data_IF_929991102260
#
_entry.id   IF_929991102260
#
_cell.length_a   1.000
_cell.length_b   1.000
_cell.length_c   1.000
_cell.angle_alpha   90.00
_cell.angle_beta   90.00
_cell.angle_gamma   90.00
#
_symmetry.space_group_name_H-M   'P 1'
#
loop_
_entity.id
_entity.type
_entity.pdbx_description
1 polymer ?
#
# COMPACT_ATOMS: atom_id res chain seq x y z
N UNK A 1 19.88 21.57 9.48
CA UNK A 1 19.63 20.71 9.98
C UNK A 1 18.24 20.21 9.79
N UNK A 2 17.72 19.19 9.51
CA UNK A 2 16.30 18.58 8.99
C UNK A 2 15.59 18.29 10.31
N UNK A 3 16.26 17.63 11.14
CA UNK A 3 16.00 16.55 12.04
C UNK A 3 17.07 15.93 13.46
N UNK A 4 16.61 15.20 13.88
CA UNK A 4 17.26 14.27 14.83
C UNK A 4 17.12 12.53 14.99
N UNK A 5 18.11 11.76 14.25
CA UNK A 5 17.54 10.53 14.23
C UNK A 5 17.85 10.04 15.50
N UNK A 6 17.32 9.14 16.36
CA UNK A 6 17.47 8.34 17.23
C UNK A 6 17.90 6.78 16.88
N UNK A 7 19.02 6.72 17.05
CA UNK A 7 19.54 5.13 16.84
C UNK A 7 19.57 4.29 18.08
N UNK A 8 18.85 2.74 18.31
CA UNK A 8 19.49 2.01 19.12
C UNK A 8 20.55 1.14 18.96
N UNK A 9 21.79 1.56 19.71
CA UNK A 9 23.17 0.77 19.82
C UNK A 9 23.31 -0.20 21.05
N UNK A 10 23.37 -1.27 20.40
CA UNK A 10 24.39 -2.33 21.10
C UNK A 10 25.64 -2.01 22.19
N UNK A 11 26.06 -1.27 21.32
CA UNK A 11 27.31 -0.76 21.64
C UNK A 11 27.85 0.62 21.44
N UNK A 12 28.47 1.41 22.27
CA UNK A 12 28.97 2.42 21.92
C UNK A 12 30.64 3.01 22.82
N UNK A 13 31.10 3.67 21.60
CA UNK A 13 32.38 4.18 22.18
C UNK A 13 32.69 5.64 22.88
N UNK A 14 32.88 5.47 24.11
CA UNK A 14 32.87 6.74 24.80
C UNK A 14 34.72 7.89 24.35
N UNK A 15 34.67 8.52 24.37
CA UNK A 15 36.13 9.34 24.24
C UNK A 15 35.83 10.34 25.36
N UNK A 16 37.31 10.26 26.00
CA UNK A 16 37.67 11.03 26.86
C UNK A 16 38.63 12.29 26.20
N UNK A 17 38.53 13.67 27.03
CA UNK A 17 39.52 14.33 25.65
C UNK A 17 40.29 14.88 27.40
N UNK A 18 41.37 15.89 27.32
CA UNK A 18 42.29 15.91 28.27
C UNK A 18 41.44 17.60 29.12
N UNK A 19 40.61 18.24 28.51
CA UNK A 19 40.19 19.20 28.80
C UNK A 19 38.80 18.75 29.99
N UNK A 20 38.94 17.31 29.98
CA UNK A 20 37.61 16.35 30.56
C UNK A 20 36.53 16.66 30.06
N UNK A 21 36.42 16.81 28.73
CA UNK A 21 35.03 16.71 27.85
C UNK A 21 34.72 15.42 27.63
N UNK A 22 33.67 14.61 27.40
CA UNK A 22 32.97 13.24 27.39
C UNK A 22 32.38 13.14 25.97
N UNK A 23 32.78 12.60 25.27
CA UNK A 23 31.74 11.92 24.10
C UNK A 23 31.35 10.38 24.10
N UNK A 24 30.22 10.22 23.53
CA UNK A 24 29.49 8.81 23.62
C UNK A 24 29.65 8.95 21.66
N UNK A 25 29.51 8.07 20.72
CA UNK A 25 29.62 7.62 19.55
C UNK A 25 29.55 6.27 19.43
N UNK A 26 28.88 6.16 17.96
CA UNK A 26 28.89 4.75 17.16
C UNK A 26 30.68 4.34 16.97
N UNK A 27 31.19 3.20 16.91
CA UNK A 27 32.31 3.05 16.79
C UNK A 27 32.50 3.31 14.78
N UNK A 28 31.36 3.74 14.20
CA UNK A 28 31.41 3.86 12.63
C UNK A 28 31.27 5.38 12.39
N UNK A 29 31.31 5.93 13.54
CA UNK A 29 31.07 7.62 13.47
C UNK A 29 32.22 8.09 12.99
N UNK A 30 32.04 9.37 12.34
CA UNK A 30 33.19 10.15 11.67
C UNK A 30 33.74 11.81 12.40
N UNK A 31 34.82 11.89 12.56
CA UNK A 31 35.32 13.03 12.94
C UNK A 31 36.42 13.66 12.57
N UNK A 32 36.55 15.13 12.97
CA UNK A 32 37.66 15.93 12.31
C UNK A 32 39.07 15.59 13.29
N UNK A 33 39.87 15.29 12.15
CA UNK A 33 41.31 15.80 12.73
C UNK A 33 41.73 17.40 12.97
N UNK A 34 42.69 17.41 13.66
CA UNK A 34 43.09 19.18 13.83
C UNK A 34 43.43 19.45 12.12
N UNK A 35 43.82 18.94 11.25
CA UNK A 35 44.31 18.56 10.48
C UNK A 35 43.50 18.78 8.92
N UNK A 36 41.92 18.54 9.21
CA UNK A 36 40.77 19.03 8.55
C UNK A 36 40.90 17.53 7.66
N UNK A 37 41.33 16.25 8.07
CA UNK A 37 41.01 14.53 7.71
C UNK A 37 39.90 14.33 8.60
N UNK A 38 39.16 13.86 7.85
CA UNK A 38 38.03 12.93 8.34
C UNK A 38 38.82 11.56 8.61
N UNK A 39 38.42 11.53 10.22
CA UNK A 39 38.38 9.72 10.69
C UNK A 39 36.99 9.14 11.74
N UNK A 40 37.15 7.77 11.13
CA UNK A 40 36.36 7.09 12.09
C UNK A 40 36.75 6.76 13.16
N UNK A 41 35.55 7.01 14.63
CA UNK A 41 35.97 7.06 15.71
C UNK A 41 37.03 5.36 15.91
N UNK A 42 36.69 4.25 15.30
CA UNK A 42 37.34 3.13 15.13
C UNK A 42 38.52 3.23 14.70
N UNK A 43 39.26 4.03 14.36
CA UNK A 43 40.64 4.46 13.53
C UNK A 43 41.10 5.32 14.76
N UNK A 44 40.37 5.98 15.78
CA UNK A 44 40.92 7.22 17.05
C UNK A 44 42.18 6.54 17.62
N UNK A 45 43.21 6.99 18.05
CA UNK A 45 44.07 6.94 18.87
C UNK A 45 44.34 7.73 20.04
N UNK A 46 44.70 7.44 21.18
CA UNK A 46 45.12 8.16 22.37
C UNK A 46 46.07 9.64 21.47
N UNK A 47 46.01 10.55 22.02
CA UNK A 47 46.79 11.83 21.94
C UNK A 47 46.58 11.93 20.54
N UNK A 48 45.52 11.62 19.69
CA UNK A 48 45.12 12.35 18.60
C UNK A 48 44.36 13.78 18.90
N UNK A 49 44.52 14.90 17.97
CA UNK A 49 43.84 15.79 17.83
C UNK A 49 42.65 16.28 17.11
N UNK A 50 41.55 16.36 17.22
CA UNK A 50 40.33 16.68 16.91
C UNK A 50 40.02 18.26 16.71
N UNK A 51 39.36 18.15 15.91
CA UNK A 51 38.91 19.92 15.51
C UNK A 51 37.67 20.08 16.38
N UNK A 52 37.72 21.45 16.96
CA UNK A 52 36.96 22.01 17.75
C UNK A 52 36.49 23.44 18.05
N UNK A 53 36.05 24.10 18.17
CA UNK A 53 35.61 25.62 18.56
C UNK A 53 36.78 26.31 19.70
N UNK A 54 37.48 26.62 18.82
CA UNK A 54 38.87 27.23 19.25
C UNK A 54 40.26 26.20 19.26
N UNK A 55 40.53 26.02 20.73
CA UNK A 55 41.58 24.77 20.94
C UNK A 55 41.24 23.45 20.32
N UNK A 56 42.12 22.54 19.84
CA UNK A 56 41.72 20.89 18.98
C UNK A 56 41.88 20.53 20.94
N UNK A 57 41.31 19.37 20.33
CA UNK A 57 40.35 19.22 21.52
C UNK A 57 41.54 17.48 21.10
N UNK A 58 42.32 17.02 22.42
CA UNK A 58 43.16 15.92 22.64
C UNK A 58 42.46 14.78 23.34
N UNK A 59 42.60 13.65 22.98
CA UNK A 59 41.96 12.45 22.98
C UNK A 59 43.28 11.42 24.32
N UNK A 60 42.31 11.52 25.45
CA UNK A 60 42.99 11.30 26.32
C UNK A 60 42.81 9.66 27.23
N UNK A 61 41.37 9.15 26.49
CA UNK A 61 41.07 7.63 27.04
C UNK A 61 39.99 7.34 26.50
N UNK A 62 39.66 6.33 25.43
CA UNK A 62 38.76 5.64 24.69
C UNK A 62 38.25 4.33 25.14
N UNK A 63 37.36 4.08 25.99
CA UNK A 63 36.39 3.08 26.11
C UNK A 63 35.15 3.00 25.42
N UNK A 64 35.33 1.13 25.22
CA UNK A 64 33.86 1.01 24.40
C UNK A 64 33.48 -0.19 25.60
N UNK A 65 31.79 0.77 25.43
CA UNK A 65 30.99 0.11 26.28
C UNK A 65 29.76 -0.79 25.48
N UNK A 66 29.51 -2.30 26.12
CA UNK A 66 29.02 -3.15 25.59
C UNK A 66 27.28 -2.95 26.44
N UNK A 67 26.83 -1.46 26.36
CA UNK A 67 25.48 -1.36 26.94
C UNK A 67 24.51 -0.76 25.76
N UNK A 68 22.83 -1.06 26.25
CA UNK A 68 22.45 -0.47 24.76
C UNK A 68 21.78 0.51 25.41
N UNK A 69 22.25 1.75 24.43
CA UNK A 69 21.74 3.23 24.50
C UNK A 69 21.39 3.57 23.22
N UNK A 70 20.59 4.51 23.02
CA UNK A 70 20.04 5.33 22.26
C UNK A 70 20.79 6.32 22.07
N UNK A 71 21.78 6.47 20.74
CA UNK A 71 22.20 7.46 19.77
C UNK A 71 21.70 8.32 19.31
N UNK A 72 21.79 9.70 19.79
CA UNK A 72 21.19 11.20 18.72
C UNK A 72 22.04 11.47 17.87
N UNK A 73 22.11 11.67 16.30
CA UNK A 73 22.49 12.21 15.58
C UNK A 73 21.61 13.03 14.51
N UNK A 74 22.48 14.16 14.40
CA UNK A 74 21.53 15.28 13.56
C UNK A 74 21.50 15.33 12.47
N UNK A 75 20.41 15.33 11.50
CA UNK A 75 20.21 15.01 9.82
C UNK A 75 20.26 16.31 8.76
N UNK A 76 20.80 16.28 8.12
CA UNK A 76 20.64 17.54 6.78
C UNK A 76 21.22 18.67 7.59
N UNK A 77 22.08 18.77 7.89
CA UNK A 77 23.39 20.18 8.57
C UNK A 77 24.28 20.67 7.14
N UNK A 78 22.71 21.52 6.58
CA UNK A 78 22.96 22.76 5.54
C UNK A 78 24.13 23.53 6.13
N UNK A 79 25.54 23.63 5.55
CA UNK A 79 26.21 24.07 5.53
C UNK A 79 27.79 23.98 5.07
N UNK A 80 28.59 24.77 4.19
CA UNK A 80 29.49 24.63 3.52
C UNK A 80 30.56 23.47 3.86
N UNK A 81 30.44 22.73 5.23
CA UNK A 81 31.29 22.35 5.51
C UNK A 81 30.63 20.73 6.02
N UNK A 82 29.14 20.48 5.96
CA UNK A 82 28.33 19.65 6.44
C UNK A 82 28.74 19.30 7.52
N UNK A 83 28.80 19.70 8.47
CA UNK A 83 29.33 20.00 9.97
C UNK A 83 28.25 20.39 10.91
N UNK A 84 28.80 20.26 11.87
CA UNK A 84 27.95 20.98 13.40
C UNK A 84 29.08 20.81 14.45
N UNK A 85 28.73 22.09 15.36
CA UNK A 85 29.43 21.96 17.03
C UNK A 85 28.27 20.98 17.78
N UNK A 86 28.97 19.56 18.34
CA UNK A 86 28.11 19.43 19.54
C UNK A 86 28.03 20.04 20.80
N UNK A 87 27.33 20.18 21.64
CA UNK A 87 27.27 20.98 22.99
C UNK A 87 28.82 20.80 23.67
N UNK A 88 29.74 20.07 23.48
CA UNK A 88 31.02 20.11 24.04
C UNK A 88 31.84 20.72 23.08
N UNK A 89 31.45 22.16 21.66
CA UNK A 89 32.15 22.31 20.89
C UNK A 89 33.11 21.26 19.96
N UNK A 90 33.20 20.15 20.20
CA UNK A 90 33.53 19.11 19.05
C UNK A 90 32.78 19.23 18.11
N UNK A 91 33.82 19.24 16.81
CA UNK A 91 33.63 19.28 15.65
C UNK A 91 33.14 17.89 15.42
N UNK A 92 31.80 17.11 14.80
CA UNK A 92 31.28 16.03 14.32
C UNK A 92 31.29 15.85 12.73
N UNK A 93 31.32 14.96 12.48
CA UNK A 93 31.11 14.77 10.90
C UNK A 93 29.88 13.60 11.22
N UNK A 94 28.96 14.13 11.22
CA UNK A 94 27.92 13.14 10.68
C UNK A 94 26.67 13.84 10.21
N UNK A 95 26.87 14.77 8.96
CA UNK A 95 25.27 13.78 8.06
C UNK A 95 26.17 12.84 7.51
N UNK A 96 24.86 11.40 7.78
CA UNK A 96 25.11 10.90 6.28
C UNK A 96 24.63 11.60 5.38
N UNK A 97 26.23 11.56 4.33
CA UNK A 97 25.71 12.31 3.26
C UNK A 97 25.29 11.14 2.26
N UNK A 98 24.14 11.40 2.33
CA UNK A 98 23.68 11.45 1.06
C UNK A 98 24.17 12.53 -0.12
N UNK A 99 24.80 12.02 -0.94
CA UNK A 99 24.97 12.57 -1.83
C UNK A 99 23.78 11.73 -2.53
N UNK A 100 23.06 11.71 -3.47
CA UNK A 100 21.95 11.18 -4.29
C UNK A 100 20.47 12.17 -3.51
N UNK A 101 20.43 13.44 -3.86
CA UNK A 101 18.65 13.69 -4.76
C UNK A 101 17.77 12.36 -4.13
N UNK A 102 16.59 12.61 -2.84
CA UNK A 102 16.59 11.29 -2.60
C UNK A 102 15.55 10.67 -3.43
N UNK A 103 16.24 9.47 -4.25
CA UNK A 103 15.14 9.12 -5.27
C UNK A 103 13.72 8.19 -4.86
N UNK A 104 13.04 7.89 -5.07
CA UNK A 104 11.40 7.52 -4.92
C UNK A 104 11.96 6.02 -4.53
N UNK A 105 12.13 5.22 -5.13
CA UNK A 105 12.55 3.98 -4.57
C UNK A 105 13.82 3.80 -4.10
N UNK A 106 13.95 3.01 -2.66
CA UNK A 106 15.81 2.89 -2.22
C UNK A 106 16.44 2.38 -3.55
N UNK A 107 17.94 2.52 -3.93
CA UNK A 107 18.75 2.02 -4.85
C UNK A 107 18.66 0.90 -4.76
N UNK A 108 19.22 0.05 -3.47
CA UNK A 108 19.36 -1.38 -3.38
C UNK A 108 17.80 -2.37 -3.68
N UNK A 109 16.68 -1.39 -3.59
CA UNK A 109 16.03 -2.36 -4.41
C UNK A 109 15.19 -2.05 -5.87
N UNK A 110 16.53 -0.98 -6.27
CA UNK A 110 16.15 -1.30 -7.86
C UNK A 110 17.67 -2.01 -7.83
N UNK A 111 18.16 -2.06 -7.49
CA UNK A 111 19.76 -2.97 -7.96
C UNK A 111 19.47 -4.44 -7.95
N UNK A 112 18.34 -4.72 -7.17
CA UNK A 112 18.00 -5.97 -6.99
C UNK A 112 16.82 -6.40 -8.20
N UNK A 113 16.39 -5.49 -9.05
CA UNK A 113 15.61 -5.53 -10.25
C UNK A 113 16.10 -6.35 -11.41
N UNK A 114 15.60 -7.77 -11.64
CA UNK A 114 16.11 -8.58 -12.48
C UNK A 114 15.27 -8.18 -13.77
N UNK A 115 16.07 -7.31 -14.75
CA UNK A 115 15.03 -7.27 -16.36
C UNK A 115 15.74 -8.39 -17.32
N UNK A 116 14.45 -9.21 -17.70
CA UNK A 116 14.92 -10.30 -18.72
C UNK A 116 15.20 -9.67 -19.62
N UNK A 117 15.70 -10.49 -20.04
CA UNK A 117 16.29 -10.14 -22.19
C UNK A 117 14.57 -10.14 -22.72
N UNK A 118 14.88 -8.05 -23.47
CA UNK A 118 13.75 -8.54 -24.74
C UNK A 118 13.36 -9.91 -25.64
N UNK A 119 12.35 -10.09 -25.65
CA UNK A 119 12.24 -11.17 -26.62
C UNK A 119 11.78 -11.24 -27.85
N UNK A 120 10.81 -10.09 -27.73
CA UNK A 120 10.60 -9.42 -29.63
C UNK A 120 10.40 -8.20 -29.48
N UNK A 121 10.26 -7.46 -30.54
CA UNK A 121 10.13 -5.84 -30.83
C UNK A 121 9.07 -5.89 -32.38
N UNK A 122 8.30 -5.48 -31.60
CA UNK A 122 7.01 -5.73 -33.33
C UNK A 122 6.66 -3.67 -33.08
N UNK A 123 6.77 -3.31 -34.18
CA UNK A 123 6.06 -2.32 -34.51
C UNK A 123 6.55 -1.03 -33.53
N UNK A 124 7.46 -0.85 -33.00
CA UNK A 124 8.42 -0.57 -31.65
C UNK A 124 7.87 -0.58 -30.39
N UNK A 125 7.13 -1.31 -30.28
CA UNK A 125 6.61 -2.26 -28.98
C UNK A 125 7.48 -3.18 -28.36
N UNK A 126 8.58 -3.33 -27.18
CA UNK A 126 9.31 -4.03 -27.12
C UNK A 126 8.65 -5.15 -25.70
N UNK A 127 8.62 -6.33 -25.98
CA UNK A 127 7.92 -7.01 -25.62
C UNK A 127 9.02 -8.08 -24.63
N UNK A 128 8.81 -8.06 -23.50
CA UNK A 128 9.37 -8.56 -22.34
C UNK A 128 9.19 -9.91 -21.83
N UNK A 129 7.56 -10.36 -22.17
CA UNK A 129 7.31 -11.68 -21.97
C UNK A 129 6.14 -12.18 -22.55
N UNK A 130 6.66 -13.35 -23.54
CA UNK A 130 5.73 -13.85 -24.78
C UNK A 130 4.43 -14.33 -24.29
N UNK A 131 3.79 -14.52 -22.94
CA UNK A 131 2.50 -15.16 -22.67
C UNK A 131 2.10 -14.27 -21.40
N UNK A 132 0.68 -14.37 -21.51
CA UNK A 132 0.03 -13.80 -19.84
C UNK A 132 0.76 -15.42 -18.83
N UNK A 133 0.28 -14.83 -17.68
CA UNK A 133 0.71 -15.94 -16.68
C UNK A 133 -0.47 -16.37 -16.19
N UNK A 134 -1.67 -15.92 -16.25
CA UNK A 134 -3.21 -16.91 -15.70
C UNK A 134 -4.05 -16.16 -17.38
N UNK A 135 -4.99 -17.02 -17.18
CA UNK A 135 -6.52 -17.06 -17.99
C UNK A 135 -7.34 -16.05 -17.22
N UNK A 136 -7.02 -15.48 -16.23
CA UNK A 136 -7.84 -14.64 -15.35
C UNK A 136 -7.19 -13.30 -15.30
N UNK A 137 -6.32 -13.22 -16.14
CA UNK A 137 -4.96 -11.83 -16.24
C UNK A 137 -6.00 -10.76 -16.73
N UNK A 138 -5.92 -10.17 -15.59
CA UNK A 138 -6.75 -8.53 -16.19
C UNK A 138 -5.38 -7.72 -16.89
N UNK A 139 -5.87 -7.54 -18.08
CA UNK A 139 -4.61 -6.49 -18.60
C UNK A 139 -4.92 -4.78 -19.19
N UNK A 140 -3.84 -3.81 -18.15
CA UNK A 140 -4.16 -2.64 -18.54
C UNK A 140 -2.75 -2.22 -19.64
N UNK A 141 -3.30 -1.32 -20.44
CA UNK A 141 -2.63 -0.38 -20.92
C UNK A 141 -2.80 0.92 -20.37
N UNK A 142 -1.13 1.70 -20.17
CA UNK A 142 -1.31 2.76 -19.53
C UNK A 142 -0.74 3.37 -20.70
N UNK A 143 -1.37 4.94 -20.73
CA UNK A 143 -0.63 6.00 -21.63
C UNK A 143 0.40 7.37 -20.82
N UNK A 144 1.49 7.87 -21.26
CA UNK A 144 1.36 9.17 -20.84
C UNK A 144 1.95 10.37 -22.55
N UNK A 145 0.31 10.40 -22.89
CA UNK A 145 0.60 11.69 -24.33
C UNK A 145 1.98 12.31 -24.28
N UNK A 146 2.78 12.86 -24.74
CA UNK A 146 3.91 13.78 -24.86
C UNK A 146 3.04 14.28 -26.51
N UNK A 147 3.45 16.01 -26.19
CA UNK A 147 3.67 16.88 -27.66
C UNK A 147 4.90 16.72 -28.53
N UNK A 148 5.86 15.93 -28.33
CA UNK A 148 7.31 15.72 -29.00
C UNK A 148 8.19 16.33 -28.79
N UNK A 149 8.98 15.88 -28.95
CA UNK A 149 10.56 16.78 -28.76
C UNK A 149 11.52 15.91 -27.74
N UNK A 150 11.62 16.63 -26.51
CA UNK A 150 12.33 16.04 -25.50
C UNK A 150 11.92 15.33 -24.79
N UNK A 151 10.65 15.20 -24.65
CA UNK A 151 9.22 14.00 -23.78
C UNK A 151 8.67 13.23 -24.56
N UNK A 152 9.04 11.68 -24.28
CA UNK A 152 8.35 10.68 -24.88
C UNK A 152 7.20 10.37 -25.03
N UNK A 153 6.18 9.97 -26.05
CA UNK A 153 5.24 9.81 -25.62
C UNK A 153 4.82 8.05 -25.29
N UNK A 154 4.72 7.76 -24.13
CA UNK A 154 4.69 6.43 -23.59
C UNK A 154 3.31 5.71 -23.57
N UNK A 155 3.39 4.14 -23.70
CA UNK A 155 2.44 2.92 -23.92
C UNK A 155 3.18 1.99 -22.76
N UNK A 156 2.90 1.57 -22.05
CA UNK A 156 3.04 0.43 -21.19
C UNK A 156 2.44 -0.48 -21.05
N UNK A 157 2.22 -1.90 -21.05
CA UNK A 157 1.32 -2.94 -21.10
C UNK A 157 1.68 -4.10 -19.76
N UNK A 158 0.40 -3.43 -18.99
CA UNK A 158 0.54 -4.58 -17.46
C UNK A 158 -0.27 -5.64 -17.80
N UNK A 159 0.30 -6.99 -16.81
CA UNK A 159 -0.64 -7.96 -16.47
C UNK A 159 -1.50 -7.72 -15.32
N UNK A 160 -2.10 -7.13 -15.16
CA UNK A 160 -2.63 -7.75 -13.40
C UNK A 160 -3.39 -9.17 -12.65
N UNK A 161 -2.69 -9.93 -11.95
CA UNK A 161 -2.83 -10.96 -11.12
C UNK A 161 -3.34 -10.68 -9.84
N UNK A 162 -3.90 -11.63 -8.85
CA UNK A 162 -4.33 -11.97 -7.50
C UNK A 162 -3.35 -11.61 -6.98
N UNK A 163 -2.08 -11.77 -6.99
CA UNK A 163 -1.05 -11.83 -6.69
C UNK A 163 0.14 -11.17 -6.77
N UNK A 164 0.56 -10.41 -8.17
CA UNK A 164 1.70 -10.10 -8.53
C UNK A 164 1.11 -8.91 -9.76
N UNK A 165 1.84 -7.95 -9.93
CA UNK A 165 1.55 -7.06 -11.42
C UNK A 165 2.96 -7.55 -12.44
N UNK A 166 2.74 -7.57 -13.59
CA UNK A 166 3.78 -7.53 -14.28
C UNK A 166 3.89 -6.91 -15.64
N UNK A 167 4.58 -5.98 -15.83
CA UNK A 167 5.61 -5.31 -16.92
C UNK A 167 5.57 -6.65 -18.19
N UNK A 168 4.51 -6.43 -18.88
CA UNK A 168 4.29 -7.10 -20.39
C UNK A 168 5.60 -6.18 -21.74
N UNK A 169 5.17 -5.69 -21.76
CA UNK A 169 5.78 -4.49 -22.45
C UNK A 169 5.84 -2.84 -22.49
N UNK A 170 6.68 -2.20 -23.25
CA UNK A 170 6.45 -0.83 -23.59
C UNK A 170 6.70 -0.10 -24.86
N UNK A 171 6.02 0.49 -25.10
CA UNK A 171 6.15 1.83 -26.60
C UNK A 171 7.09 2.88 -26.11
N UNK A 172 7.94 3.69 -26.44
CA UNK A 172 8.36 5.38 -25.77
C UNK A 172 8.82 5.57 -27.21
N UNK A 173 8.19 6.61 -27.67
CA UNK A 173 8.61 7.06 -29.07
C UNK A 173 8.27 9.01 -28.72
N UNK A 174 9.29 9.89 -29.03
CA UNK A 174 9.56 10.78 -29.08
C UNK A 174 8.85 11.84 -30.15
N UNK A 175 8.49 11.33 -31.48
CA UNK A 175 7.85 11.24 -32.39
C UNK A 175 6.88 11.40 -32.66
N UNK A 176 5.74 10.53 -31.19
CA UNK A 176 4.70 9.95 -31.73
C UNK A 176 3.36 10.58 -30.89
N UNK A 177 2.45 11.28 -31.77
CA UNK A 177 1.64 12.32 -31.18
C UNK A 177 0.00 11.23 -30.97
N UNK A 178 -1.01 11.78 -30.92
CA UNK A 178 -2.27 11.71 -30.50
C UNK A 178 -2.84 10.69 -31.68
N UNK A 179 -2.84 10.91 -33.04
CA UNK A 179 -3.13 10.09 -34.08
C UNK A 179 -2.03 8.67 -34.22
N UNK A 180 -1.19 8.84 -33.79
CA UNK A 180 -0.12 8.11 -33.89
C UNK A 180 -0.03 6.61 -32.80
N UNK A 181 -0.65 7.54 -31.34
CA UNK A 181 -0.97 6.62 -30.67
C UNK A 181 -2.13 5.68 -30.93
N UNK A 182 -2.91 6.34 -31.39
CA UNK A 182 -4.08 5.46 -31.86
C UNK A 182 -4.12 4.22 -32.58
N UNK A 183 -2.94 4.80 -33.91
CA UNK A 183 -2.82 3.61 -34.38
C UNK A 183 -2.09 2.19 -33.81
N UNK A 184 -1.10 3.17 -32.86
CA UNK A 184 -0.25 2.17 -31.69
C UNK A 184 -1.32 1.12 -31.14
N UNK A 185 -2.97 1.76 -30.64
CA UNK A 185 -3.79 1.27 -29.93
C UNK A 185 -4.20 -0.08 -30.48
N UNK A 186 -4.74 0.45 -31.96
CA UNK A 186 -5.51 -0.66 -33.35
C UNK A 186 -4.61 -1.47 -33.26
N UNK A 187 -3.30 -0.99 -33.44
CA UNK A 187 -2.40 -2.43 -33.55
C UNK A 187 -2.44 -3.28 -32.44
N UNK A 188 -2.54 -2.65 -30.99
CA UNK A 188 -1.88 -3.50 -30.33
C UNK A 188 -3.59 -4.17 -29.47
N UNK A 189 -4.49 -3.99 -29.84
CA UNK A 189 -5.60 -5.02 -30.03
C UNK A 189 -5.22 -6.16 -31.12
N UNK A 190 -4.95 -6.16 -31.87
CA UNK A 190 -4.85 -7.02 -32.98
C UNK A 190 -3.17 -7.81 -32.04
N UNK A 191 -2.71 -7.21 -31.77
CA UNK A 191 -1.46 -8.11 -31.09
C UNK A 191 -2.15 -8.79 -29.87
N UNK A 192 -2.78 -8.31 -28.93
CA UNK A 192 -3.52 -8.73 -27.60
C UNK A 192 -4.27 -10.05 -28.30
N UNK A 193 -5.07 -10.39 -29.20
CA UNK A 193 -5.68 -11.11 -29.62
C UNK A 193 -4.84 -12.17 -30.79
N UNK A 194 -4.15 -11.72 -31.39
CA UNK A 194 -3.12 -12.62 -32.30
C UNK A 194 -1.96 -13.19 -31.78
N UNK A 195 -1.04 -12.89 -30.92
CA UNK A 195 -0.22 -13.17 -30.14
C UNK A 195 -0.78 -14.01 -28.98
N UNK A 196 -1.40 -13.78 -28.03
CA UNK A 196 -1.60 -13.75 -26.81
C UNK A 196 -3.09 -14.52 -26.54
N UNK A 197 -3.60 -14.18 -27.58
CA UNK A 197 -5.32 -15.30 -27.81
C UNK A 197 -5.85 -14.16 -26.70
N UNK A 198 -5.73 -13.18 -26.54
CA UNK A 198 -6.81 -12.58 -25.20
C UNK A 198 -7.54 -11.81 -26.16
N UNK A 199 -8.96 -11.64 -25.82
CA UNK A 199 -9.76 -10.64 -26.32
C UNK A 199 -9.62 -9.40 -25.35
N UNK A 200 -9.60 -8.34 -26.48
CA UNK A 200 -9.69 -6.77 -26.44
C UNK A 200 -10.25 -6.04 -25.47
N UNK A 201 -11.58 -6.43 -25.38
CA UNK A 201 -13.07 -6.25 -24.46
C UNK A 201 -12.36 -6.52 -23.13
N UNK A 202 -11.68 -7.10 -22.49
CA UNK A 202 -11.34 -7.39 -21.55
C UNK A 202 -10.22 -6.87 -20.82
N UNK A 203 -9.33 -5.96 -21.54
CA UNK A 203 -8.56 -5.25 -21.40
C UNK A 203 -9.38 -3.63 -21.20
N UNK A 204 -8.13 -2.92 -20.70
CA UNK A 204 -8.46 -1.77 -20.16
C UNK A 204 -7.38 -0.79 -20.42
N UNK A 205 -7.80 0.60 -21.36
CA UNK A 205 -6.90 1.70 -21.82
C UNK A 205 -6.87 3.06 -20.50
N UNK A 206 -6.14 3.18 -19.96
CA UNK A 206 -5.91 4.71 -19.30
C UNK A 206 -5.32 5.54 -19.75
N UNK A 207 -4.83 6.90 -19.63
CA UNK A 207 -4.37 7.76 -20.17
C UNK A 207 -3.77 9.19 -19.49
N UNK A 208 -2.74 9.83 -19.40
CA UNK A 208 -3.11 11.03 -18.71
C UNK A 208 -4.02 12.02 -19.51
N UNK A 209 -4.97 12.74 -19.78
CA UNK A 209 -5.67 13.93 -20.16
C UNK A 209 -5.48 15.14 -19.84
N UNK A 210 -4.28 15.29 -20.76
CA UNK A 210 -3.62 16.48 -20.53
C UNK A 210 -2.78 17.15 -21.79
N UNK A 211 -3.02 18.46 -22.26
CA UNK A 211 -2.18 18.72 -23.47
C UNK A 211 -2.60 17.75 -24.78
N UNK A 212 -1.79 16.79 -25.15
CA UNK A 212 -1.67 15.61 -26.02
C UNK A 212 -3.05 14.91 -25.77
N UNK A 213 -3.27 14.31 -24.77
CA UNK A 213 -3.89 13.60 -23.98
C UNK A 213 -5.56 13.91 -24.35
N UNK A 214 -5.93 15.32 -24.59
CA UNK A 214 -6.72 15.87 -25.01
C UNK A 214 -7.46 15.64 -26.31
N UNK A 215 -6.54 15.51 -27.14
CA UNK A 215 -6.41 14.98 -28.56
C UNK A 215 -7.25 13.94 -28.34
N UNK A 216 -5.74 12.88 -28.02
CA UNK A 216 -6.01 11.03 -27.97
C UNK A 216 -7.64 11.08 -27.29
N UNK A 217 -8.40 11.51 -26.47
CA UNK A 217 -9.60 11.01 -25.96
C UNK A 217 -10.42 11.90 -26.94
N UNK A 218 -10.23 12.74 -27.77
CA UNK A 218 -11.14 13.19 -29.01
C UNK A 218 -11.11 12.44 -29.85
N UNK A 219 -9.94 11.87 -30.19
CA UNK A 219 -9.74 10.75 -31.32
C UNK A 219 -10.58 8.99 -30.81
N UNK A 220 -10.42 8.99 -29.60
CA UNK A 220 -10.80 7.57 -28.98
C UNK A 220 -11.93 7.78 -28.92
N UNK A 221 -13.20 9.01 -28.80
CA UNK A 221 -14.47 8.76 -28.41
C UNK A 221 -15.47 9.43 -28.94
N UNK A 222 -14.98 10.08 -30.49
CA UNK A 222 -15.45 11.34 -31.39
C UNK A 222 -15.36 10.56 -32.77
N UNK A 223 -14.33 10.22 -33.07
CA UNK A 223 -13.96 9.49 -34.43
C UNK A 223 -14.38 8.09 -35.06
N UNK A 224 -15.09 8.05 -36.70
CA UNK A 224 -15.60 7.06 -37.01
C UNK A 224 -14.90 5.70 -36.83
N UNK A 225 -13.89 5.91 -36.98
CA UNK A 225 -12.72 4.98 -36.66
C UNK A 225 -12.36 4.31 -35.43
N UNK A 226 -12.49 5.20 -34.59
CA UNK A 226 -12.68 4.85 -32.89
C UNK A 226 -14.02 3.98 -32.71
N UNK A 227 -15.22 4.50 -33.43
CA UNK A 227 -16.22 3.79 -32.84
C UNK A 227 -16.70 2.33 -33.95
N UNK A 228 -15.82 2.45 -35.15
CA UNK A 228 -15.61 0.94 -35.54
C UNK A 228 -14.99 0.41 -35.55
N UNK A 229 -13.72 0.31 -34.91
CA UNK A 229 -13.13 -0.34 -34.92
C UNK A 229 -11.35 -0.30 -33.47
N UNK A 230 -12.05 0.36 -32.71
CA UNK A 230 -11.57 0.09 -31.48
C UNK A 230 -12.70 -0.73 -30.58
N UNK A 231 -12.14 -2.14 -29.85
CA UNK A 231 -12.58 -3.17 -29.17
C UNK A 231 -11.94 -2.79 -27.44
N UNK A 232 -11.36 -2.18 -27.06
CA UNK A 232 -10.56 -1.90 -26.31
C UNK A 232 -10.98 -0.61 -25.40
N UNK A 233 -11.88 -1.33 -23.78
CA UNK A 233 -12.76 -0.35 -23.35
C UNK A 233 -11.63 0.91 -22.83
N UNK A 234 -12.05 1.66 -22.88
CA UNK A 234 -10.97 3.50 -21.82
C UNK A 234 -12.10 3.84 -20.90
N UNK A 235 -10.79 3.98 -19.64
CA UNK A 235 -10.99 4.05 -18.64
C UNK A 235 -12.02 6.49 -18.61
N UNK A 236 -12.96 6.50 -18.20
CA UNK A 236 -13.33 7.30 -17.90
C UNK A 236 -13.46 7.66 -16.57
N UNK A 237 -13.27 9.33 -16.17
CA UNK A 237 -12.90 9.81 -14.74
C UNK A 237 -14.12 10.60 -15.17
N UNK A 238 -15.03 9.78 -14.63
CA UNK A 238 -16.50 11.04 -14.02
C UNK A 238 -16.99 10.85 -15.52
N UNK A 239 -17.15 11.75 -16.98
CA UNK A 239 -18.09 11.74 -18.11
C UNK A 239 -16.56 11.77 -19.10
N UNK A 240 -15.29 11.72 -18.86
CA UNK A 240 -14.46 12.02 -19.64
C UNK A 240 -13.69 11.23 -19.85
N UNK A 241 -12.81 10.65 -21.19
CA UNK A 241 -12.39 9.61 -21.26
C UNK A 241 -10.88 9.90 -20.64
N UNK A 242 -9.87 8.92 -19.96
CA UNK A 242 -8.68 9.52 -19.57
C UNK A 242 -8.93 9.84 -18.41
N UNK A 243 -7.84 10.49 -17.58
CA UNK A 243 -7.64 10.77 -15.93
C UNK A 243 -6.82 12.19 -16.29
N UNK A 244 -7.08 13.17 -14.92
CA UNK A 244 -6.60 14.35 -14.90
C UNK A 244 -5.88 14.29 -13.73
N UNK A 245 -4.34 13.63 -13.61
CA UNK A 245 -4.12 14.01 -12.19
C UNK A 245 -3.41 15.32 -11.38
N UNK A 246 -4.19 15.60 -10.35
CA UNK A 246 -3.94 16.45 -9.32
C UNK A 246 -2.38 16.62 -8.96
N UNK A 247 -1.47 17.70 -8.23
CA UNK A 247 -0.18 17.50 -8.27
C UNK A 247 -0.21 16.54 -6.70
N UNK A 248 -1.33 16.82 -5.80
CA UNK A 248 -1.64 15.85 -4.74
C UNK A 248 -1.50 14.87 -5.05
N UNK A 249 -2.48 13.96 -5.67
CA UNK A 249 -2.91 12.80 -6.53
C UNK A 249 -1.77 12.34 -7.05
N UNK A 250 -0.49 13.03 -7.88
CA UNK A 250 0.68 12.62 -8.57
C UNK A 250 1.64 12.14 -7.03
N UNK A 251 1.70 12.78 -5.91
CA UNK A 251 2.64 12.43 -5.11
C UNK A 251 2.23 11.20 -4.48
N UNK A 252 0.99 11.28 -3.93
CA UNK A 252 0.42 9.98 -3.27
C UNK A 252 0.70 8.73 -4.26
N UNK A 253 0.71 8.56 -5.84
CA UNK A 253 0.74 7.75 -6.63
C UNK A 253 2.11 7.29 -6.92
N UNK A 254 2.65 8.32 -6.63
CA UNK A 254 4.47 8.11 -6.38
C UNK A 254 4.92 7.43 -4.99
N UNK A 255 4.19 7.61 -4.10
CA UNK A 255 4.49 6.22 -2.49
C UNK A 255 3.96 5.27 -2.40
N UNK A 256 2.46 4.90 -3.90
CA UNK A 256 2.50 3.87 -3.52
C UNK A 256 3.21 3.07 -4.74
N UNK A 257 3.14 3.75 -6.05
CA UNK A 257 4.04 2.68 -6.44
C UNK A 257 5.59 2.40 -5.96
N UNK A 258 6.08 3.33 -5.24
CA UNK A 258 7.30 3.10 -4.21
C UNK A 258 7.02 1.95 -3.72
N UNK A 259 5.94 1.79 -3.12
CA UNK A 259 5.15 0.89 -1.99
C UNK A 259 5.16 -0.65 -2.97
N UNK A 260 4.59 -0.69 -4.35
CA UNK A 260 4.68 -2.24 -5.00
C UNK A 260 5.90 -2.60 -5.49
N UNK A 261 7.06 -1.56 -5.75
CA UNK A 261 7.84 -2.16 -6.44
C UNK A 261 8.74 -2.77 -4.90
N UNK A 262 9.08 -1.86 -3.89
CA UNK A 262 9.52 -2.16 -2.25
C UNK A 262 9.35 -4.15 -1.93
N UNK A 263 8.06 -3.69 -1.93
CA UNK A 263 6.81 -5.28 -1.21
C UNK A 263 7.03 -6.32 -2.73
N UNK A 264 7.75 -6.07 -3.70
CA UNK A 264 7.72 -6.78 -4.91
C UNK A 264 6.50 -6.91 -5.27
N UNK A 265 5.34 -6.42 -5.31
CA UNK A 265 3.91 -6.36 -5.66
C UNK A 265 3.70 -6.27 -7.47
N UNK A 266 4.66 -5.49 -7.61
CA UNK A 266 5.04 -5.19 -9.10
C UNK A 266 6.20 -6.01 -9.68
N UNK A 267 6.32 -6.26 -11.06
CA UNK A 267 7.53 -6.88 -11.59
C UNK A 267 8.06 -5.65 -12.71
N UNK A 268 8.60 -4.54 -12.71
CA UNK A 268 9.10 -4.14 -13.81
C UNK A 268 10.17 -4.74 -14.65
N UNK A 269 9.94 -4.67 -16.16
CA UNK A 269 10.77 -5.30 -16.63
C UNK A 269 11.33 -4.53 -17.71
N UNK A 270 11.16 -3.44 -18.19
CA UNK A 270 11.53 -2.22 -18.05
C UNK A 270 13.23 -1.90 -17.94
N UNK A 271 14.38 -2.26 -18.68
CA UNK A 271 15.42 -1.73 -18.33
C UNK A 271 15.25 -0.05 -18.21
N UNK A 272 14.63 0.35 -19.50
CA UNK A 272 14.99 1.74 -19.05
C UNK A 272 14.12 2.57 -18.29
N UNK A 273 12.54 1.96 -17.58
CA UNK A 273 11.81 2.95 -16.58
C UNK A 273 12.99 2.73 -15.39
N UNK A 274 13.31 1.40 -15.31
CA UNK A 274 14.22 1.34 -13.90
C UNK A 274 15.53 2.42 -13.72
N UNK A 275 15.94 2.67 -15.20
CA UNK A 275 17.48 3.96 -15.29
C UNK A 275 16.53 5.28 -14.93
N UNK A 276 15.38 5.28 -15.47
CA UNK A 276 14.48 6.87 -14.92
C UNK A 276 14.56 6.53 -13.72
N UNK A 277 14.08 5.38 -13.06
CA UNK A 277 14.38 5.55 -11.26
C UNK A 277 14.88 5.92 -10.51
N UNK A 278 16.36 6.13 -11.26
CA UNK A 278 17.64 6.22 -10.66
C UNK A 278 18.06 7.20 -11.03
N UNK A 279 16.69 8.30 -11.92
CA UNK A 279 16.57 9.44 -11.58
C UNK A 279 15.68 10.53 -11.21
N UNK A 280 14.26 9.54 -10.47
CA UNK A 280 13.53 9.88 -10.30
C UNK A 280 13.64 10.48 -8.53
N UNK A 281 13.76 12.30 -8.18
CA UNK A 281 14.07 12.87 -7.44
C UNK A 281 12.83 13.30 -6.36
N UNK A 282 12.70 13.27 -4.96
CA UNK A 282 11.92 14.20 -4.36
C UNK A 282 12.77 15.41 -4.26
N UNK A 283 11.53 16.46 -5.07
CA UNK A 283 11.81 17.84 -4.29
C UNK A 283 11.94 18.13 -3.24
N UNK A 284 12.06 19.63 -3.03
CA UNK A 284 11.70 20.75 -1.97
C UNK A 284 9.71 20.79 -1.68
N UNK A 285 9.52 20.84 -2.62
CA UNK A 285 8.26 21.03 -2.08
C UNK A 285 6.84 19.30 -2.12
N UNK A 286 8.34 18.37 -1.92
CA UNK A 286 7.54 17.04 -1.45
C UNK A 286 7.48 16.12 -2.72
N UNK A 287 7.40 16.54 -3.58
CA UNK A 287 6.35 16.04 -5.25
C UNK A 287 8.06 15.44 -6.01
N UNK A 288 7.57 14.42 -6.74
CA UNK A 288 8.75 13.92 -7.07
C UNK A 288 8.81 14.35 -8.69
N UNK A 289 10.11 14.28 -9.08
CA UNK A 289 10.54 14.54 -10.90
C UNK A 289 11.55 13.81 -11.37
N UNK A 290 12.23 14.17 -12.55
CA UNK A 290 13.20 13.54 -13.68
C UNK A 290 14.02 14.72 -12.77
N UNK A 291 15.50 14.34 -12.29
CA UNK A 291 16.98 14.92 -12.19
C UNK A 291 17.04 15.65 -13.51
N UNK A 292 17.85 16.70 -13.80
CA UNK A 292 19.04 16.70 -14.73
C UNK A 292 19.38 16.12 -15.85
N UNK A 293 19.12 16.29 -17.12
CA UNK A 293 19.77 15.09 -17.72
C UNK A 293 18.51 13.70 -17.68
N UNK A 294 18.02 13.52 -17.13
CA UNK A 294 16.87 12.00 -16.94
C UNK A 294 15.28 12.78 -17.48
N UNK A 295 14.70 11.45 -17.86
CA UNK A 295 13.12 11.63 -18.50
C UNK A 295 12.15 11.21 -17.27
N UNK A 296 11.14 11.09 -17.11
CA UNK A 296 10.21 10.50 -16.21
C UNK A 296 8.82 9.88 -17.09
N UNK A 297 9.13 10.15 -18.26
CA UNK A 297 7.97 9.57 -19.19
C UNK A 297 7.03 8.02 -18.92
N UNK A 298 8.12 7.40 -18.73
CA UNK A 298 7.32 6.15 -18.32
C UNK A 298 7.15 6.06 -17.11
N UNK A 299 8.01 6.25 -15.72
CA UNK A 299 6.98 6.65 -14.40
C UNK A 299 5.48 7.05 -14.53
N UNK A 300 5.39 8.51 -14.94
CA UNK A 300 4.62 8.99 -14.95
C UNK A 300 3.53 8.14 -16.01
N UNK A 301 3.64 7.25 -16.94
CA UNK A 301 2.95 6.22 -17.51
C UNK A 301 2.36 5.15 -17.01
N UNK A 302 3.47 4.77 -15.64
CA UNK A 302 3.53 3.69 -14.93
C UNK A 302 2.05 4.57 -13.67
N UNK A 303 2.16 5.58 -13.46
CA UNK A 303 1.45 6.31 -12.27
C UNK A 303 -0.24 5.71 -12.79
N UNK A 304 -0.64 5.96 -13.73
CA UNK A 304 -2.33 5.44 -14.42
C UNK A 304 -2.48 4.04 -14.05
N UNK A 305 -1.73 2.87 -13.98
CA UNK A 305 -1.72 1.56 -13.04
C UNK A 305 -1.69 1.64 -12.02
N UNK A 306 -1.32 2.46 -11.13
CA UNK A 306 -1.32 2.34 -9.63
C UNK A 306 -2.69 3.30 -9.23
N UNK A 307 -2.94 4.08 -10.31
CA UNK A 307 -4.04 5.09 -9.76
C UNK A 307 -5.74 4.00 -10.01
N UNK A 308 -5.42 2.94 -10.93
CA UNK A 308 -6.74 1.75 -11.47
C UNK A 308 -6.77 0.68 -9.83
N UNK A 309 -5.29 0.78 -9.78
CA UNK A 309 -5.41 -0.37 -8.87
C UNK A 309 -5.71 0.25 -7.34
N UNK A 310 -5.10 1.08 -6.94
CA UNK A 310 -5.74 2.12 -5.66
C UNK A 310 -7.29 2.80 -5.40
N UNK A 311 -7.68 3.34 -6.83
CA UNK A 311 -9.05 4.04 -6.54
C UNK A 311 -10.33 2.88 -6.97
N UNK A 312 -9.90 2.23 -8.20
CA UNK A 312 -11.03 1.10 -8.48
C UNK A 312 -10.81 0.45 -8.10
N UNK A 313 -10.09 -0.60 -8.65
CA UNK A 313 -9.80 -2.33 -7.90
C UNK A 313 -10.23 -1.77 -6.41
N UNK A 314 -9.64 -1.31 -5.89
CA UNK A 314 -10.03 -1.55 -4.31
C UNK A 314 -11.82 -1.08 -4.02
N UNK A 315 -12.45 -0.48 -4.57
CA UNK A 315 -14.00 -0.54 -4.36
C UNK A 315 -14.31 -1.09 -5.08
N UNK A 316 -13.88 -2.19 -6.11
CA UNK A 316 -14.97 -2.96 -6.46
C UNK A 316 -14.43 -4.38 -5.43
N UNK A 317 -13.49 -4.91 -4.41
CA UNK A 317 -13.04 -5.87 -4.17
C UNK A 317 -13.75 -6.15 -2.70
N UNK A 318 -15.31 -5.81 -2.65
CA UNK A 318 -15.88 -5.88 -1.47
C UNK A 318 -15.30 -6.95 -0.42
N UNK A 319 -14.78 -5.95 0.83
CA UNK A 319 -14.84 -7.13 1.78
C UNK A 319 -14.18 -8.51 1.90
N UNK A 320 -14.29 -9.37 1.11
CA UNK A 320 -12.86 -10.30 1.15
C UNK A 320 -11.75 -10.36 0.63
N UNK A 321 -11.98 -8.88 -0.59
CA UNK A 321 -10.13 -8.97 -1.11
C UNK A 321 -9.85 -7.58 -0.65
N UNK A 322 -9.54 -6.89 0.49
CA UNK A 322 -9.28 -6.13 1.03
C UNK A 322 -7.88 -5.42 0.43
N UNK A 323 -7.53 -4.17 0.19
CA UNK A 323 -6.05 -4.24 0.15
C UNK A 323 -4.96 -4.46 0.95
N UNK A 324 -5.51 -4.91 2.21
CA UNK A 324 -4.92 -5.39 3.03
C UNK A 324 -4.29 -7.29 2.96
N UNK A 325 -5.12 -8.03 2.38
CA UNK A 325 -4.94 -9.27 1.29
C UNK A 325 -3.67 -9.08 0.18
N UNK A 326 -3.51 -7.98 -0.73
CA UNK A 326 -3.06 -8.31 -1.84
C UNK A 326 -1.55 -6.92 -1.57
N UNK A 327 -1.64 -6.15 -0.43
CA UNK A 327 -1.15 -5.12 -0.22
C UNK A 327 -0.88 -4.18 1.29
N UNK A 328 0.62 -4.81 1.76
CA UNK A 328 0.69 -4.34 2.28
C UNK A 328 0.64 -4.56 3.88
N UNK A 329 1.69 -5.10 4.78
CA UNK A 329 2.18 -5.16 5.72
C UNK A 329 2.38 -6.70 6.23
N UNK A 330 4.34 -6.75 6.48
CA UNK A 330 4.62 -8.13 7.06
C UNK A 330 3.96 -8.08 8.51
N UNK A 331 3.53 -9.03 9.20
CA UNK A 331 2.98 -9.60 10.79
C UNK A 331 3.66 -8.41 11.73
N UNK A 332 4.88 -8.38 11.38
CA UNK A 332 5.83 -7.90 12.32
C UNK A 332 5.68 -5.90 12.12
N UNK A 333 5.15 -5.52 11.13
CA UNK A 333 4.95 -3.67 10.89
C UNK A 333 3.46 -3.67 11.31
N UNK A 334 2.55 -4.58 11.66
CA UNK A 334 1.52 -4.16 12.00
C UNK A 334 1.37 -3.68 13.18
N UNK A 335 1.35 -2.03 13.17
CA UNK A 335 1.12 -1.14 14.17
C UNK A 335 -0.54 -1.73 15.15
N UNK A 336 0.28 -2.66 16.45
CA UNK A 336 -0.75 -3.17 17.44
C UNK A 336 -1.72 -1.77 17.58
N UNK A 337 -2.74 -1.01 17.24
CA UNK A 337 -3.66 -0.60 17.43
C UNK A 337 -4.90 -1.68 18.42
N UNK A 338 -4.11 -1.88 19.47
CA UNK A 338 -5.22 -2.70 20.53
C UNK A 338 -6.98 -2.49 20.47
N UNK A 339 -7.11 -3.41 19.66
CA UNK A 339 -8.51 -3.24 18.94
C UNK A 339 -9.05 -3.29 20.26
N UNK A 340 -9.21 -2.15 21.28
CA UNK A 340 -10.79 -2.29 22.06
C UNK A 340 -11.74 -1.44 21.00
N UNK A 341 -12.23 -2.79 20.61
CA UNK A 341 -13.61 -3.09 19.64
C UNK A 341 -14.54 -1.97 20.33
N UNK A 342 -14.94 -0.90 19.94
CA UNK A 342 -16.12 -0.12 19.60
C UNK A 342 -16.85 -0.69 18.93
N UNK A 343 -17.38 -1.78 19.76
CA UNK A 343 -18.95 -2.74 19.32
C UNK A 343 -19.79 -1.35 20.01
N UNK A 344 -20.01 -0.91 18.77
CA UNK A 344 -21.49 0.25 18.98
C UNK A 344 -22.54 -0.38 20.18
N UNK A 345 -22.72 -0.38 21.48
CA UNK A 345 -23.47 -1.06 21.93
C UNK A 345 -24.52 -1.30 22.13
N UNK A 346 -25.33 -0.34 21.19
CA UNK A 346 -26.56 -0.51 20.61
C UNK A 346 -26.91 -1.60 19.76
N UNK A 347 -25.84 -2.02 18.78
CA UNK A 347 -26.21 -3.20 18.31
C UNK A 347 -25.95 -4.61 18.72
N UNK A 348 -25.00 -4.62 19.53
CA UNK A 348 -24.75 -6.31 21.14
C UNK A 348 -26.40 -6.00 21.46
N UNK A 349 -27.13 -5.15 22.09
CA UNK A 349 -28.13 -4.92 22.29
C UNK A 349 -29.36 -5.63 21.18
N UNK A 350 -29.61 -4.96 20.73
CA UNK A 350 -30.64 -4.67 19.41
C UNK A 350 -30.39 -6.56 18.78
N UNK A 351 -29.34 -7.28 18.46
CA UNK A 351 -29.33 -8.52 18.44
C UNK A 351 -29.26 -9.55 19.31
N UNK A 352 -29.31 -8.94 20.98
CA UNK A 352 -29.68 -9.94 21.94
C UNK A 352 -31.01 -10.11 22.01
N UNK A 353 -31.58 -8.96 22.17
CA UNK A 353 -33.03 -8.51 22.23
C UNK A 353 -34.32 -9.87 21.24
N UNK A 354 -33.14 -9.54 19.64
CA UNK A 354 -34.05 -10.32 18.56
C UNK A 354 -33.57 -12.35 18.93
N UNK A 355 -32.50 -12.32 19.73
CA UNK A 355 -32.44 -13.90 20.10
C UNK A 355 -33.15 -14.30 20.82
N UNK A 356 -33.14 -13.38 22.16
CA UNK A 356 -33.96 -13.41 23.30
C UNK A 356 -35.78 -13.42 23.00
N UNK A 357 -35.93 -12.74 22.09
CA UNK A 357 -37.68 -13.10 21.11
C UNK A 357 -37.63 -14.50 20.17
N UNK A 358 -36.77 -14.44 20.11
CA UNK A 358 -36.76 -16.19 18.81
C UNK A 358 -36.65 -17.14 19.42
N UNK A 359 -36.16 -17.41 20.72
CA UNK A 359 -35.90 -18.04 21.91
C UNK A 359 -37.23 -18.38 22.73
N UNK A 360 -37.98 -16.99 23.05
CA UNK A 360 -39.49 -17.19 23.82
C UNK A 360 -40.72 -17.76 22.83
N UNK A 361 -40.84 -17.27 21.58
CA UNK A 361 -41.58 -18.31 20.49
C UNK A 361 -41.03 -19.35 19.97
N UNK A 362 -39.86 -19.71 20.12
CA UNK A 362 -40.02 -21.53 20.39
C UNK A 362 -39.88 -21.86 21.44
N UNK A 363 -39.90 -21.53 22.43
CA UNK A 363 -40.52 -22.36 24.16
C UNK A 363 -41.74 -22.24 23.75
N UNK A 364 -42.63 -20.99 24.02
CA UNK A 364 -44.03 -21.02 23.63
C UNK A 364 -44.54 -22.15 22.78
N UNK A 365 -44.16 -22.27 21.63
CA UNK A 365 -44.34 -23.41 20.84
C UNK A 365 -44.54 -24.28 21.52
N UNK A 366 -42.96 -25.16 21.74
CA UNK A 366 -42.98 -26.14 22.93
C UNK A 366 -44.37 -26.40 23.59
N UNK A 367 -43.92 -25.57 24.76
CA UNK A 367 -45.02 -25.52 25.58
C UNK A 367 -46.69 -26.08 25.18
N UNK A 368 -47.04 -25.44 23.83
CA UNK A 368 -48.11 -25.93 23.53
C UNK A 368 -48.16 -27.29 22.67
N UNK A 369 -47.66 -27.54 22.31
CA UNK A 369 -47.22 -29.15 21.44
C UNK A 369 -47.51 -30.08 22.79
N UNK A 370 -46.06 -29.98 24.21
CA UNK A 370 -46.41 -30.70 25.18
C UNK A 370 -47.97 -30.53 25.78
N UNK A 371 -48.86 -29.83 25.72
CA UNK A 371 -50.19 -29.28 26.68
C UNK A 371 -51.36 -30.56 25.41
N UNK A 372 -50.86 -30.28 23.90
CA UNK A 372 -51.46 -30.87 23.27
C UNK A 372 -51.25 -32.89 23.21
N UNK A 373 -50.16 -33.21 23.01
CA UNK A 373 -49.65 -34.43 24.01
C UNK A 373 -50.60 -34.65 24.92
N UNK A 374 -50.05 -34.09 26.29
CA UNK A 374 -51.07 -34.51 27.38
C UNK A 374 -52.33 -34.52 27.30
N UNK A 375 -53.00 -34.00 26.72
CA UNK A 375 -54.35 -33.53 26.56
C UNK A 375 -55.35 -34.76 25.57
N UNK A 376 -54.01 -35.48 24.72
CA UNK A 376 -53.98 -36.50 23.60
C UNK A 376 -54.18 -37.57 24.54
N UNK A 377 -53.22 -37.88 25.80
CA UNK A 377 -52.65 -39.05 26.31
C UNK A 377 -53.95 -39.54 27.97
N UNK A 378 -54.42 -38.02 27.69
CA UNK A 378 -55.87 -37.95 28.79
C UNK A 378 -56.88 -38.73 28.40
N UNK A 379 -57.45 -37.95 27.16
CA UNK A 379 -58.36 -38.84 26.20
C UNK A 379 -57.78 -40.09 26.12
N UNK A 380 -57.04 -40.68 25.73
CA UNK A 380 -56.91 -42.61 25.81
C UNK A 380 -56.74 -42.62 26.87
N UNK A 381 -56.19 -42.44 27.95
CA UNK A 381 -57.09 -43.05 29.35
C UNK A 381 -58.14 -42.53 29.84
N UNK A 382 -58.76 -42.00 29.57
CA UNK A 382 -60.29 -41.84 29.76
C UNK A 382 -61.19 -43.16 28.90
N UNK A 383 -60.81 -43.32 27.89
CA UNK A 383 -61.14 -44.19 26.90
C UNK A 383 -61.10 -45.72 27.69
N UNK A 384 -59.48 -45.97 28.12
CA UNK A 384 -59.12 -47.04 28.44
C UNK A 384 -59.87 -47.21 30.02
N UNK A 385 -60.09 -46.31 30.55
CA UNK A 385 -60.88 -46.32 32.10
C UNK A 385 -62.34 -46.65 32.01
N UNK A 386 -62.90 -46.37 30.91
CA UNK A 386 -64.21 -46.91 30.77
C UNK A 386 -64.34 -48.33 30.74
N UNK A 387 -63.67 -49.17 31.83
CA UNK A 387 -64.41 -50.94 31.65
C UNK A 387 -64.17 -51.26 33.27
N UNK A 388 -65.28 -51.35 33.98
CA UNK A 388 -65.15 -52.00 35.54
C UNK A 388 -64.58 -51.25 36.66
N UNK A 389 -65.42 -50.89 38.33
CA UNK A 389 -67.24 -51.77 38.47
C UNK A 389 -67.41 -50.83 39.44
N UNK A 390 -68.91 -50.95 39.89
CA UNK A 390 -69.91 -50.94 41.01
C UNK A 390 -69.31 -49.78 41.94
N UNK A 391 -70.56 -48.49 42.00
CA UNK A 391 -71.91 -49.29 43.32
C UNK A 391 -71.28 -48.76 44.68
N UNK A 392 -71.35 -47.64 45.57
CA UNK A 392 -72.01 -47.89 46.28
C UNK A 392 -71.98 -46.37 47.25
N UNK A 393 -72.97 -45.89 47.70
CA UNK A 393 -73.37 -45.03 48.57
C UNK A 393 -72.93 -44.33 49.36
N UNK A 394 -73.78 -42.79 49.34
CA UNK A 394 -74.13 -42.04 50.05
C UNK A 394 -73.16 -41.16 50.56
N UNK A 395 -73.25 -39.87 50.60
CA UNK A 395 -73.70 -38.96 51.17
C UNK A 395 -73.15 -37.08 51.05
N UNK A 396 -74.22 -36.51 51.21
CA UNK A 396 -73.95 -35.16 51.17
C UNK A 396 -72.93 -34.05 51.94
N UNK A 397 -72.22 -33.20 51.17
CA UNK A 397 -71.90 -32.32 52.18
C UNK A 397 -71.68 -30.83 51.35
N UNK A 398 -72.05 -29.78 51.32
CA UNK A 398 -72.49 -28.54 50.93
C UNK A 398 -70.83 -27.62 51.44
N UNK A 399 -71.02 -26.44 51.11
CA UNK A 399 -70.83 -25.03 51.54
C UNK A 399 -68.74 -24.61 51.52
N UNK A 400 -68.76 -23.68 50.74
CA UNK A 400 -67.79 -22.55 50.99
C UNK A 400 -66.40 -23.07 51.39
N UNK A 401 -65.48 -22.47 50.58
CA UNK A 401 -64.62 -22.00 51.53
C UNK A 401 -63.40 -20.89 50.25
N UNK A 402 -63.34 -19.71 50.75
CA UNK A 402 -62.27 -18.61 50.18
C UNK A 402 -62.10 -18.66 49.08
N UNK A 403 -62.82 -17.21 48.16
CA UNK A 403 -62.38 -16.45 47.70
C UNK A 403 -61.04 -15.34 47.96
N UNK A 404 -60.80 -14.81 46.70
CA UNK A 404 -59.52 -13.59 46.71
C UNK A 404 -59.17 -13.06 45.32
N UNK A 405 -59.53 -12.64 44.87
CA UNK A 405 -58.73 -12.01 43.96
C UNK A 405 -58.01 -10.69 44.84
N UNK A 406 -56.76 -9.86 44.10
CA UNK A 406 -56.80 -8.46 44.32
C UNK A 406 -56.36 -7.74 42.94
N UNK A 407 -57.29 -7.16 42.08
CA UNK A 407 -57.51 -5.82 41.64
C UNK A 407 -56.67 -4.97 43.01
N UNK A 408 -55.73 -3.48 42.11
CA UNK A 408 -56.18 -2.50 41.64
C UNK A 408 -55.17 -1.50 41.27
N UNK A 409 -54.76 -0.94 39.89
CA UNK A 409 -53.61 0.16 39.86
C UNK A 409 -52.45 0.19 38.92
#
# INVERSE_FOLDING_TARGET
FAGIAETLHKTYTELTFTNGEIVKCSKNHVLWTSDNDEIKVEDVMIGMKLKADGKPFVISDIKDISHTSNLLDIIEVDNEENSFLLANKLKSHNCQFLSFEKILIDSDHLDFLQTPEVTSIHNGFTVYKDSLDSLDSFVIITIDPSAGGEDSSVMQLWEVTPKKIYQLGTIADPDLDASGLFEKILWMQDFLREQWNYDPQDALIMFERNGVGEGLSQILTQTEKATEFLEIPIYYDSKNAGVQLTPPMKKKLALQFKNLVEYSKIQINDPELIDELYGFIRNTNGSYSAKSGYHDDRIMAAFYLVYYIMNVFAEFADGEFSLDHMMLVKEEDRIKIDNKVVTDPAAKYRERVEKEKVELELLDKKILDDKAREREQYAQMAQMGSSIVEEDDDDDIDLDSYDILPSVF
#
